data_IF_691547198147
#
_entry.id   IF_691547198147
#
_cell.length_a   1.000
_cell.length_b   1.000
_cell.length_c   1.000
_cell.angle_alpha   90.00
_cell.angle_beta   90.00
_cell.angle_gamma   90.00
#
_symmetry.space_group_name_H-M   'P 1'
#
loop_
_entity.id
_entity.type
_entity.pdbx_description
1 polymer ?
#
# COMPACT_ATOMS: atom_id res chain seq x y z
N UNK A 1 -7.01 1.10 35.52
CA UNK A 1 -6.24 1.97 34.97
C UNK A 1 -7.63 2.27 33.95
N UNK A 2 -8.08 4.04 34.25
CA UNK A 2 -9.54 4.40 33.12
C UNK A 2 -8.86 5.01 31.90
N UNK A 3 -9.46 3.76 30.67
CA UNK A 3 -8.42 3.79 29.30
C UNK A 3 -9.71 4.19 28.76
N UNK A 4 -9.63 5.11 27.51
CA UNK A 4 -10.50 5.89 27.10
C UNK A 4 -10.45 5.73 25.23
N UNK A 5 -10.81 5.71 24.59
CA UNK A 5 -10.93 5.46 22.91
C UNK A 5 -11.43 7.05 22.40
N UNK A 6 -11.01 8.03 21.65
CA UNK A 6 -11.71 9.10 21.00
C UNK A 6 -12.47 8.57 19.60
N UNK A 7 -13.27 8.68 18.74
CA UNK A 7 -13.57 8.42 17.59
C UNK A 7 -13.46 9.67 16.79
N UNK A 8 -13.22 10.69 16.96
CA UNK A 8 -12.97 11.78 16.52
C UNK A 8 -10.86 11.20 15.94
N UNK A 9 -10.44 11.01 17.03
CA UNK A 9 -8.81 10.82 16.62
C UNK A 9 -8.29 9.33 16.16
N UNK A 10 -9.44 8.79 16.49
CA UNK A 10 -9.20 7.50 16.45
C UNK A 10 -7.66 6.57 16.81
N UNK A 11 -7.76 7.41 18.56
CA UNK A 11 -6.88 6.94 19.42
C UNK A 11 -7.35 6.55 20.92
N UNK A 12 -6.34 5.59 21.32
CA UNK A 12 -6.82 5.38 22.70
C UNK A 12 -5.86 6.65 23.86
N UNK A 13 -6.66 7.01 24.97
CA UNK A 13 -6.13 7.67 25.80
C UNK A 13 -6.23 6.89 27.30
N UNK A 14 -5.48 7.32 28.18
CA UNK A 14 -5.17 6.79 29.45
C UNK A 14 -4.99 7.96 30.26
N UNK A 15 -6.14 8.61 31.21
CA UNK A 15 -6.32 9.19 32.23
C UNK A 15 -5.56 9.28 33.42
N UNK A 16 -4.64 8.48 33.03
CA UNK A 16 -3.08 8.38 34.55
C UNK A 16 -2.07 9.71 33.61
N UNK A 17 -2.51 9.66 32.14
CA UNK A 17 -0.95 9.72 31.50
C UNK A 17 -1.82 11.16 30.40
N UNK A 18 -2.58 11.22 30.23
CA UNK A 18 -3.45 12.36 29.33
C UNK A 18 -4.55 13.65 30.15
N UNK A 19 -3.67 14.96 29.93
CA UNK A 19 -4.60 15.77 31.35
C UNK A 19 -5.68 16.34 30.02
N UNK A 20 -5.37 16.62 28.91
CA UNK A 20 -6.62 16.96 27.82
C UNK A 20 -7.45 15.19 27.17
N UNK A 21 -8.59 15.94 27.20
CA UNK A 21 -9.32 14.88 26.16
C UNK A 21 -10.24 15.22 25.24
N UNK A 22 -10.55 14.67 24.05
CA UNK A 22 -11.53 14.82 23.50
C UNK A 22 -13.00 14.73 23.99
N UNK A 23 -13.75 15.88 23.50
CA UNK A 23 -15.38 15.96 24.04
C UNK A 23 -15.84 14.43 23.99
N UNK A 24 -15.62 13.61 22.45
CA UNK A 24 -16.36 12.59 22.23
C UNK A 24 -15.51 11.10 23.02
N UNK A 25 -14.28 11.11 24.13
CA UNK A 25 -13.53 10.05 24.67
C UNK A 25 -14.82 8.83 25.27
N UNK A 26 -14.87 7.50 24.86
CA UNK A 26 -15.40 6.76 25.55
C UNK A 26 -14.42 5.82 26.51
N UNK A 27 -15.42 5.36 27.72
CA UNK A 27 -14.57 4.50 28.49
C UNK A 27 -14.67 2.84 27.75
N UNK A 28 -13.26 2.85 27.87
CA UNK A 28 -12.96 1.16 27.21
C UNK A 28 -12.11 0.61 28.13
N UNK A 29 -12.09 -0.88 28.14
CA UNK A 29 -10.90 -1.99 28.81
C UNK A 29 -10.30 -2.25 28.64
N UNK A 30 -8.80 -2.29 29.29
CA UNK A 30 -7.47 -2.61 29.11
C UNK A 30 -7.39 -3.66 28.24
N UNK A 31 -8.35 -4.96 28.31
CA UNK A 31 -8.68 -6.21 27.78
C UNK A 31 -8.78 -5.63 26.04
N UNK A 32 -10.49 -4.60 26.44
CA UNK A 32 -10.53 -4.52 24.55
C UNK A 32 -9.64 -3.50 24.06
N UNK A 33 -8.96 -2.88 24.65
CA UNK A 33 -7.90 -2.37 23.88
C UNK A 33 -6.87 -2.56 24.04
N UNK A 34 -6.04 -4.17 24.42
CA UNK A 34 -5.08 -4.85 24.09
C UNK A 34 -5.70 -6.23 22.95
N UNK A 35 -6.52 -6.66 22.83
CA UNK A 35 -7.33 -7.06 21.86
C UNK A 35 -7.15 -6.28 20.77
N UNK A 36 -7.64 -4.96 20.91
CA UNK A 36 -8.16 -4.34 19.43
C UNK A 36 -6.50 -4.16 18.75
N UNK A 37 -5.17 -3.85 19.84
CA UNK A 37 -4.02 -3.40 19.43
C UNK A 37 -3.02 -4.87 18.59
N UNK A 38 -3.92 -5.90 19.64
CA UNK A 38 -3.20 -7.19 18.75
C UNK A 38 -3.65 -7.66 17.09
N UNK A 39 -5.07 -7.10 16.84
CA UNK A 39 -5.67 -6.77 15.80
C UNK A 39 -5.14 -5.72 14.79
N UNK A 40 -4.41 -5.18 15.70
CA UNK A 40 -3.61 -3.93 14.60
C UNK A 40 -2.20 -4.27 14.18
N UNK A 41 -1.47 -5.52 15.20
CA UNK A 41 -0.46 -6.08 14.57
C UNK A 41 -0.68 -6.75 13.17
N UNK A 42 -2.00 -7.35 13.36
CA UNK A 42 -2.36 -8.40 12.27
C UNK A 42 -2.46 -7.46 10.85
N UNK A 43 -2.47 -5.68 10.76
CA UNK A 43 -2.67 -5.20 9.71
C UNK A 43 -4.16 -4.55 9.70
N UNK A 44 -4.96 -4.78 10.64
CA UNK A 44 -6.16 -4.07 10.70
C UNK A 44 -6.00 -2.47 11.50
N UNK A 45 -7.08 -1.76 11.00
CA UNK A 45 -7.55 -0.25 11.35
C UNK A 45 -8.54 -0.74 12.61
N UNK A 46 -7.92 0.22 13.32
CA UNK A 46 -9.16 0.68 14.53
C UNK A 46 -9.78 1.51 14.13
N UNK A 47 -11.11 1.53 14.03
CA UNK A 47 -12.18 2.71 13.53
C UNK A 47 -12.93 1.98 14.43
N UNK A 48 -14.31 3.57 14.96
CA UNK A 48 -15.42 4.04 15.59
C UNK A 48 -16.30 2.55 14.88
N UNK A 49 -16.88 2.51 15.17
CA UNK A 49 -18.33 1.50 14.79
C UNK A 49 -19.94 3.05 14.91
N UNK A 50 -20.79 2.25 14.86
CA UNK A 50 -22.01 2.98 14.65
C UNK A 50 -22.12 3.73 16.23
N UNK A 51 -21.77 2.84 17.43
CA UNK A 51 -22.04 3.59 18.72
C UNK A 51 -21.00 4.33 19.10
N UNK A 52 -19.89 4.46 18.77
CA UNK A 52 -18.68 5.10 18.89
C UNK A 52 -17.73 4.30 19.43
N UNK A 53 -17.61 3.22 19.19
CA UNK A 53 -16.78 2.08 20.07
C UNK A 53 -15.99 1.23 18.87
N UNK A 54 -15.02 1.48 19.91
CA UNK A 54 -13.79 0.79 18.74
C UNK A 54 -13.72 -0.43 18.49
N UNK A 55 -13.66 -0.45 17.17
CA UNK A 55 -13.38 -2.04 16.48
C UNK A 55 -12.82 -2.24 15.29
N UNK A 56 -11.67 -3.34 15.24
CA UNK A 56 -10.77 -3.57 14.53
C UNK A 56 -11.41 -3.98 12.89
N UNK A 57 -11.30 -3.25 11.92
CA UNK A 57 -11.43 -3.75 10.52
C UNK A 57 -10.78 -3.43 9.70
N UNK A 58 -11.23 -4.73 8.56
CA UNK A 58 -9.73 -5.00 7.92
C UNK A 58 -9.89 -3.59 7.10
N UNK A 59 -8.42 -3.09 6.69
CA UNK A 59 -8.39 -1.45 5.69
C UNK A 59 -8.87 -1.76 4.23
N UNK A 60 -9.40 -0.45 3.70
CA UNK A 60 -10.44 -0.64 2.88
C UNK A 60 -9.37 -1.42 1.58
N UNK A 61 -9.67 -2.17 0.41
CA UNK A 61 -9.06 -1.89 -0.75
C UNK A 61 -8.21 -0.89 -0.92
N UNK A 62 -7.06 -1.14 -1.57
CA UNK A 62 -6.65 0.32 -2.61
C UNK A 62 -7.81 0.66 -3.83
N UNK A 63 -7.71 1.96 -3.81
CA UNK A 63 -8.72 2.21 -5.04
C UNK A 63 -7.79 2.26 -6.03
N UNK A 64 -8.51 2.25 -6.99
CA UNK A 64 -8.35 2.34 -8.39
C UNK A 64 -7.03 3.33 -8.90
N UNK A 65 -6.95 4.67 -8.48
CA UNK A 65 -6.23 5.59 -8.25
C UNK A 65 -4.44 5.25 -7.49
N UNK A 66 -4.86 5.06 -6.46
CA UNK A 66 -3.74 3.94 -5.27
C UNK A 66 -3.04 2.58 -6.10
N UNK A 67 -3.65 2.35 -6.83
CA UNK A 67 -3.25 0.98 -7.63
C UNK A 67 -3.10 1.13 -8.61
N UNK A 68 -3.06 2.33 -9.40
CA UNK A 68 -2.42 3.20 -10.70
C UNK A 68 -0.91 3.33 -10.21
N UNK A 69 -1.26 4.31 -9.08
CA UNK A 69 -0.04 4.68 -8.44
C UNK A 69 0.86 3.93 -8.20
N UNK A 70 0.81 2.81 -7.88
CA UNK A 70 1.80 1.15 -7.64
C UNK A 70 2.21 1.08 -8.41
N UNK A 71 1.33 0.85 -9.89
CA UNK A 71 1.50 -0.10 -11.20
C UNK A 71 2.68 0.92 -11.36
N UNK A 72 2.30 2.50 -11.73
CA UNK A 72 3.28 3.27 -12.22
C UNK A 72 4.87 3.44 -12.07
N UNK A 73 4.96 3.64 -10.69
CA UNK A 73 6.12 3.48 -9.72
C UNK A 73 6.73 1.91 -9.90
N UNK A 74 6.00 0.78 -10.03
CA UNK A 74 6.89 -0.43 -10.47
C UNK A 74 7.04 -0.53 -12.07
N UNK A 75 6.69 -0.30 -13.03
CA UNK A 75 7.01 0.60 -14.40
C UNK A 75 8.03 1.06 -14.24
N UNK A 76 8.27 2.18 -13.44
CA UNK A 76 9.34 3.34 -13.23
C UNK A 76 11.07 2.54 -13.11
N UNK A 77 10.67 1.69 -11.83
CA UNK A 77 11.34 0.94 -11.43
C UNK A 77 12.36 -0.21 -12.30
N UNK A 78 11.20 -0.98 -13.04
CA UNK A 78 11.25 -2.11 -14.23
C UNK A 78 12.20 -0.75 -15.46
N UNK A 79 12.16 0.15 -15.69
CA UNK A 79 12.54 0.82 -16.82
C UNK A 79 14.05 1.11 -16.55
N UNK A 80 13.81 1.40 -14.86
CA UNK A 80 15.62 2.06 -14.54
C UNK A 80 16.22 0.98 -14.67
N UNK A 81 16.04 -0.41 -13.47
CA UNK A 81 16.37 -1.61 -13.98
C UNK A 81 16.88 -1.90 -14.96
N UNK A 82 16.60 -1.66 -16.21
CA UNK A 82 16.44 -2.49 -17.89
C UNK A 82 17.25 -1.51 -18.52
N UNK A 83 17.85 -0.08 -17.91
CA UNK A 83 18.09 1.37 -18.73
C UNK A 83 19.50 0.69 -18.91
N UNK A 84 20.28 -0.23 -18.85
CA UNK A 84 21.57 -0.64 -19.23
C UNK A 84 22.10 -1.30 -20.54
N UNK A 85 20.62 -2.34 -20.97
CA UNK A 85 19.81 -3.12 -22.26
C UNK A 85 19.63 -2.20 -23.14
N UNK A 86 19.72 -0.82 -22.83
CA UNK A 86 19.14 0.22 -24.09
C UNK A 86 20.53 0.97 -24.39
N UNK A 87 21.91 0.64 -23.66
CA UNK A 87 22.78 1.35 -23.74
C UNK A 87 23.69 0.94 -25.00
N UNK A 88 24.26 2.27 -25.80
CA UNK A 88 24.94 1.68 -27.44
C UNK A 88 26.23 0.54 -27.26
N UNK A 89 26.57 0.86 -25.38
CA UNK A 89 27.90 0.11 -25.37
C UNK A 89 27.70 -1.44 -25.20
N UNK A 90 26.19 -1.51 -24.60
CA UNK A 90 25.78 -2.44 -24.07
C UNK A 90 26.14 -3.74 -25.13
N UNK A 91 26.92 -4.76 -24.45
CA UNK A 91 28.12 -5.99 -25.18
C UNK A 91 26.21 -6.72 -25.52
N UNK A 92 25.72 -6.13 -26.35
CA UNK A 92 24.05 -7.05 -26.33
C UNK A 92 24.03 -7.54 -27.51
N UNK A 93 23.84 -8.74 -28.09
CA UNK A 93 23.31 -8.84 -29.79
C UNK A 93 22.31 -8.24 -30.56
N UNK A 94 22.16 -7.96 -31.59
CA UNK A 94 20.68 -6.95 -32.00
C UNK A 94 19.34 -7.75 -31.61
N UNK A 95 19.75 -9.11 -31.72
CA UNK A 95 18.09 -9.53 -31.06
C UNK A 95 18.15 -9.41 -29.73
N UNK A 96 19.12 -9.63 -28.68
CA UNK A 96 19.00 -8.86 -27.69
C UNK A 96 18.26 -8.06 -26.97
N UNK A 97 18.92 -7.36 -27.97
CA UNK A 97 18.74 -5.33 -28.02
C UNK A 97 16.75 -4.88 -28.07
N UNK A 98 16.83 -5.63 -29.25
CA UNK A 98 15.40 -5.79 -29.95
C UNK A 98 14.23 -6.67 -28.76
N UNK A 99 14.96 -7.40 -27.72
CA UNK A 99 13.80 -8.05 -27.05
C UNK A 99 13.39 -7.32 -25.90
N UNK A 100 14.92 -6.68 -25.84
CA UNK A 100 14.94 -5.77 -24.06
C UNK A 100 13.94 -4.20 -24.92
N UNK A 101 14.09 -3.55 -25.59
CA UNK A 101 13.08 -2.93 -26.39
C UNK A 101 11.65 -2.86 -26.38
N UNK A 102 11.10 -4.26 -26.91
CA UNK A 102 9.92 -4.65 -26.87
C UNK A 102 9.72 -4.89 -25.38
N UNK A 103 10.12 -5.32 -24.24
CA UNK A 103 10.32 -5.44 -23.09
C UNK A 103 9.80 -4.30 -22.46
N UNK A 104 10.53 -3.35 -22.88
CA UNK A 104 10.45 -1.72 -22.45
C UNK A 104 9.20 -0.92 -22.43
N UNK A 105 9.02 -0.78 -23.79
CA UNK A 105 7.51 -0.67 -24.53
C UNK A 105 6.92 -1.48 -24.11
N UNK A 106 6.18 -2.62 -24.17
CA UNK A 106 5.55 -3.48 -23.34
C UNK A 106 4.88 -2.79 -21.31
N UNK A 107 5.97 -2.43 -20.76
CA UNK A 107 6.55 -1.80 -19.64
C UNK A 107 5.58 -0.34 -19.51
N UNK A 108 5.70 0.28 -20.61
CA UNK A 108 5.21 1.69 -20.99
C UNK A 108 3.56 1.79 -21.49
N UNK A 109 3.18 0.92 -21.82
CA UNK A 109 1.72 0.51 -22.00
C UNK A 109 1.30 -0.22 -21.49
N UNK A 110 1.31 -0.77 -20.25
CA UNK A 110 1.02 -1.55 -18.89
C UNK A 110 0.18 -0.64 -18.53
N UNK A 111 0.00 1.24 -17.82
CA UNK A 111 -0.44 1.55 -17.35
C UNK A 111 -1.90 2.04 -18.02
N UNK A 112 -1.78 2.36 -19.61
CA UNK A 112 -3.44 2.40 -20.15
C UNK A 112 -4.00 1.45 -20.44
N UNK A 113 -3.09 0.00 -20.41
CA UNK A 113 -4.07 -0.95 -20.70
C UNK A 113 -4.68 -1.99 -19.61
N UNK A 114 -4.36 -1.23 -18.15
CA UNK A 114 -4.99 -1.50 -16.95
C UNK A 114 -5.68 -0.55 -16.34
N UNK A 115 -5.78 0.84 -17.08
CA UNK A 115 -6.60 1.64 -16.55
C UNK A 115 -7.91 1.27 -15.31
N UNK A 116 -8.83 0.57 -16.17
CA UNK A 116 -9.74 -0.45 -15.72
C UNK A 116 -9.98 -0.86 -14.49
N UNK A 117 -8.85 -1.96 -14.39
CA UNK A 117 -8.59 -3.18 -13.47
C UNK A 117 -7.01 -3.00 -13.25
N UNK A 118 -6.52 -1.94 -12.43
CA UNK A 118 -4.76 -1.84 -12.52
C UNK A 118 -4.51 -3.35 -11.54
N UNK A 119 -5.44 -4.02 -10.65
CA UNK A 119 -5.13 -5.10 -9.60
C UNK A 119 -4.77 -6.39 -10.70
N UNK A 120 -5.10 -6.58 -12.17
CA UNK A 120 -5.08 -7.58 -12.57
C UNK A 120 -3.90 -7.35 -14.07
N UNK A 121 -2.89 -6.26 -13.59
CA UNK A 121 -2.21 -6.22 -14.45
C UNK A 121 -1.41 -7.04 -14.31
N UNK A 122 -0.94 -7.37 -16.03
CA UNK A 122 -0.12 -8.58 -16.58
C UNK A 122 1.36 -8.09 -17.08
N UNK A 123 2.53 -8.23 -15.88
CA UNK A 123 4.09 -7.52 -15.73
C UNK A 123 4.43 -8.82 -17.33
N UNK A 124 5.20 -8.11 -18.47
CA UNK A 124 6.27 -8.80 -19.50
C UNK A 124 7.19 -9.03 -18.15
N UNK A 125 8.06 -10.32 -18.90
CA UNK A 125 8.79 -10.96 -18.08
C UNK A 125 10.18 -10.68 -18.50
N UNK A 126 11.45 -10.08 -17.67
CA UNK A 126 12.66 -9.63 -18.36
C UNK A 126 13.02 -10.41 -19.29
N UNK A 127 13.77 -10.07 -20.30
CA UNK A 127 14.92 -11.00 -21.21
C UNK A 127 16.04 -11.20 -20.07
N UNK A 128 16.95 -12.69 -20.36
CA UNK A 128 17.88 -12.59 -20.01
C UNK A 128 19.31 -11.63 -20.09
N UNK A 129 19.94 -11.32 -18.70
CA UNK A 129 20.46 -10.80 -18.70
C UNK A 129 22.14 -11.48 -19.34
N UNK A 130 22.86 -11.05 -19.95
CA UNK A 130 24.63 -11.51 -20.23
C UNK A 130 24.90 -12.79 -20.12
#
# INVERSE_FOLDING_TARGET
>A
MPLYFSPSTRGFYDADIHVDFPADVRPVTAQRREELLAQGQLGRIIMPDENGDPVAVDPPPLDNADLLRRLREKRDRLLRESDFAVLPDAPFTATRRAEWTAYRQALRDLPESCSEDPGAAIWPVAPAAL
#
